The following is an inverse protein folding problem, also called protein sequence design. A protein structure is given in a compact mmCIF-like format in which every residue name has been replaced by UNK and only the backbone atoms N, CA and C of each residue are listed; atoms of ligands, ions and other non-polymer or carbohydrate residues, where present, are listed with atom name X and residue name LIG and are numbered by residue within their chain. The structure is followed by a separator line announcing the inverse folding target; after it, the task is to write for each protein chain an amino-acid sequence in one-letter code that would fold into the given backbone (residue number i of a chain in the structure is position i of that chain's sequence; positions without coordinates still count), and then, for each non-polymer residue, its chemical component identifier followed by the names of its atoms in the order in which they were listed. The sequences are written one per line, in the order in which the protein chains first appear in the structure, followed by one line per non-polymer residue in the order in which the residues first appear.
data_IF_777122273540
#
_entry.id   IF_777122273540
#
_cell.length_a   1.000
_cell.length_b   1.000
_cell.length_c   1.000
_cell.angle_alpha   90.00
_cell.angle_beta   90.00
_cell.angle_gamma   90.00
#
_symmetry.space_group_name_H-M   'P 1'
#
loop_
_entity.id
_entity.type
_entity.pdbx_description
1 polymer ?
#
# COMPACT_ATOMS: atom_id res chain seq x y z
N UNK A 1 3.86 -20.85 18.44
CA UNK A 1 4.03 -21.40 17.22
C UNK A 1 4.65 -22.57 16.93
N UNK A 2 3.72 -24.04 16.70
CA UNK A 2 4.12 -25.22 16.61
C UNK A 2 5.19 -25.12 15.04
N UNK A 3 5.63 -26.58 14.85
CA UNK A 3 6.30 -26.62 13.53
C UNK A 3 5.31 -26.20 12.33
N UNK A 4 4.06 -26.67 12.35
CA UNK A 4 2.89 -26.96 11.17
C UNK A 4 2.58 -25.44 11.20
N UNK A 5 2.18 -24.56 12.28
CA UNK A 5 1.86 -23.19 12.15
C UNK A 5 2.99 -22.25 11.05
N UNK A 6 3.85 -22.79 11.73
CA UNK A 6 5.19 -22.38 10.82
C UNK A 6 5.14 -22.72 9.28
N UNK A 7 4.83 -23.47 8.53
CA UNK A 7 5.06 -24.57 7.21
C UNK A 7 4.05 -24.09 6.53
N UNK A 8 2.62 -23.50 7.61
CA UNK A 8 1.41 -23.58 6.77
C UNK A 8 0.87 -22.49 6.71
N UNK A 9 1.08 -21.37 7.46
CA UNK A 9 0.78 -19.85 8.14
C UNK A 9 0.30 -19.28 6.92
N UNK A 10 1.26 -19.13 5.81
CA UNK A 10 0.58 -18.46 4.53
C UNK A 10 0.12 -20.06 3.43
N UNK A 11 -0.41 -21.02 4.20
CA UNK A 11 -0.56 -22.01 2.78
C UNK A 11 -2.32 -21.72 3.11
N UNK A 12 -3.25 -22.46 1.66
CA UNK A 12 -4.45 -22.95 1.53
C UNK A 12 -4.12 -24.04 1.07
N UNK A 13 -4.73 -25.17 2.03
CA UNK A 13 -5.14 -26.39 1.32
C UNK A 13 -6.19 -26.17 0.03
N UNK A 14 -5.85 -27.27 -0.64
CA UNK A 14 -6.57 -27.84 -1.76
C UNK A 14 -7.32 -29.61 -1.35
N UNK A 15 -8.92 -29.70 -0.95
CA UNK A 15 -8.81 -30.69 -0.95
C UNK A 15 -9.20 -31.93 -1.95
N UNK A 16 -8.86 -31.74 -3.41
CA UNK A 16 -8.41 -32.41 -4.77
C UNK A 16 -6.89 -32.58 -4.22
N UNK A 17 -6.05 -31.79 -4.07
CA UNK A 17 -4.38 -32.63 -3.91
C UNK A 17 -3.99 -32.59 -2.71
N UNK A 18 -4.95 -32.40 -1.55
CA UNK A 18 -4.96 -33.74 -0.60
C UNK A 18 -5.35 -34.78 -0.51
N UNK A 19 -6.40 -35.21 -1.14
CA UNK A 19 -6.43 -36.33 -1.73
C UNK A 19 -5.59 -37.58 -2.39
N UNK A 20 -5.06 -36.67 -3.86
CA UNK A 20 -4.12 -37.29 -5.05
C UNK A 20 -2.73 -37.36 -3.77
N UNK A 21 -2.15 -36.43 -2.47
CA UNK A 21 -1.15 -36.52 -1.83
C UNK A 21 -0.95 -37.73 -1.29
N UNK A 22 -2.46 -38.58 -1.00
CA UNK A 22 -2.62 -39.53 0.13
C UNK A 22 -3.42 -39.00 1.42
N UNK A 23 -3.89 -38.00 1.30
CA UNK A 23 -4.82 -37.34 2.76
C UNK A 23 -6.14 -38.58 2.10
N UNK A 24 -6.55 -38.95 3.70
CA UNK A 24 -7.90 -39.80 3.65
C UNK A 24 -8.93 -38.99 4.39
N UNK A 25 -9.89 -38.22 3.74
CA UNK A 25 -10.99 -37.62 4.20
C UNK A 25 -11.67 -38.53 5.57
N UNK A 26 -11.69 -37.95 6.72
CA UNK A 26 -13.07 -38.48 7.60
C UNK A 26 -13.90 -37.55 8.04
N UNK A 27 -14.55 -36.76 6.98
CA UNK A 27 -15.80 -35.98 6.98
C UNK A 27 -14.88 -34.69 7.99
N UNK A 28 -14.91 -33.94 9.40
CA UNK A 28 -14.20 -33.20 9.68
C UNK A 28 -12.72 -32.88 9.68
N UNK A 29 -12.05 -33.65 9.36
CA UNK A 29 -10.75 -33.27 8.57
C UNK A 29 -9.95 -34.19 7.38
N UNK A 30 -8.91 -34.05 6.88
CA UNK A 30 -7.90 -34.93 6.49
C UNK A 30 -7.05 -35.37 7.13
N UNK A 31 -6.72 -36.92 7.31
CA UNK A 31 -6.05 -37.22 7.69
C UNK A 31 -4.76 -37.89 7.00
N UNK A 32 -3.55 -37.87 6.97
CA UNK A 32 -1.82 -38.43 6.40
C UNK A 32 -1.57 -39.43 7.76
N UNK A 33 -1.03 -41.13 7.20
CA UNK A 33 -0.30 -41.01 8.27
C UNK A 33 0.98 -41.58 7.35
N UNK A 34 2.41 -41.22 7.24
CA UNK A 34 3.28 -41.64 6.49
C UNK A 34 4.54 -41.86 7.09
N UNK A 35 5.30 -42.94 6.73
CA UNK A 35 6.54 -43.26 7.32
C UNK A 35 7.37 -42.05 6.55
N UNK A 36 8.68 -41.81 7.55
CA UNK A 36 9.65 -41.02 6.95
C UNK A 36 11.26 -41.48 8.24
N UNK A 37 12.23 -40.78 7.68
CA UNK A 37 13.23 -41.51 8.34
C UNK A 37 13.66 -42.90 8.31
N UNK A 38 13.49 -43.57 6.85
CA UNK A 38 13.86 -45.46 6.78
C UNK A 38 12.87 -46.11 7.69
N UNK A 39 11.69 -45.21 8.57
CA UNK A 39 10.47 -46.84 8.87
C UNK A 39 10.59 -45.91 10.42
N UNK A 40 11.56 -45.14 11.06
CA UNK A 40 11.84 -45.50 12.16
C UNK A 40 10.70 -44.52 12.86
N UNK A 41 10.33 -43.28 12.06
CA UNK A 41 9.17 -42.86 13.23
C UNK A 41 7.77 -42.34 11.28
N UNK A 42 6.78 -42.52 12.21
CA UNK A 42 5.35 -41.91 11.67
C UNK A 42 5.06 -40.33 11.78
N UNK A 43 4.75 -39.89 11.23
CA UNK A 43 4.08 -38.55 11.12
C UNK A 43 2.57 -38.69 10.80
N UNK A 44 1.58 -38.62 11.70
CA UNK A 44 0.14 -38.21 11.93
C UNK A 44 0.05 -36.70 11.50
N UNK A 45 -0.91 -36.33 10.11
CA UNK A 45 -1.13 -34.87 10.34
C UNK A 45 -2.89 -34.95 10.23
N UNK A 46 -3.13 -34.12 10.58
CA UNK A 46 -4.40 -33.74 9.85
C UNK A 46 -4.76 -32.76 10.07
N UNK A 47 -5.39 -32.19 8.61
CA UNK A 47 -6.11 -30.87 8.41
C UNK A 47 -7.44 -30.41 8.73
N UNK A 48 -8.17 -29.95 9.12
CA UNK A 48 -9.28 -29.09 9.59
C UNK A 48 -10.07 -28.40 8.15
N UNK A 49 -10.94 -28.70 8.23
CA UNK A 49 -11.78 -27.69 7.08
C UNK A 49 -11.31 -26.26 7.57
N UNK A 50 -11.45 -25.46 8.35
CA UNK A 50 -10.96 -24.55 8.53
C UNK A 50 -9.58 -24.22 8.47
N UNK A 51 -8.61 -24.79 7.89
CA UNK A 51 -7.29 -24.85 7.48
C UNK A 51 -6.24 -25.23 8.61
N UNK A 52 -6.96 -25.33 9.85
CA UNK A 52 -5.46 -25.79 10.69
C UNK A 52 -5.40 -27.18 10.51
N UNK A 53 -3.70 -26.60 10.86
CA UNK A 53 -3.44 -28.00 10.92
C UNK A 53 -2.79 -29.04 12.32
N UNK A 54 -2.85 -30.10 12.30
CA UNK A 54 -2.19 -30.81 13.55
C UNK A 54 -1.31 -31.73 13.34
N UNK A 55 -0.33 -31.91 14.21
CA UNK A 55 0.50 -33.39 13.71
C UNK A 55 1.08 -33.44 15.29
N UNK A 56 1.37 -34.99 14.77
CA UNK A 56 2.09 -35.79 15.93
C UNK A 56 3.33 -36.73 15.24
N UNK A 57 4.27 -36.92 15.75
CA UNK A 57 5.26 -37.86 15.68
C UNK A 57 5.06 -39.09 16.03
N UNK A 58 5.50 -40.20 15.86
CA UNK A 58 5.76 -41.52 17.01
C UNK A 58 6.66 -41.78 16.51
N UNK A 59 7.38 -42.57 17.30
CA UNK A 59 8.95 -43.49 17.15
C UNK A 59 7.90 -45.05 16.89
N UNK A 60 8.50 -45.40 15.70
CA UNK A 60 7.64 -47.30 15.88
C UNK A 60 8.62 -47.75 16.45
N UNK A 61 9.63 -47.56 16.98
CA UNK A 61 10.48 -48.51 18.12
C UNK A 61 9.48 -48.89 19.54
N UNK A 62 9.26 -47.67 19.40
CA UNK A 62 8.34 -47.42 21.24
C UNK A 62 7.11 -47.90 20.50
N UNK A 63 6.44 -47.08 19.97
CA UNK A 63 4.99 -46.75 19.64
C UNK A 63 4.60 -45.71 20.16
N UNK A 64 5.31 -44.83 20.97
CA UNK A 64 5.12 -43.53 21.74
C UNK A 64 5.18 -42.67 20.56
N UNK A 65 4.61 -40.98 21.24
CA UNK A 65 4.35 -39.86 20.20
C UNK A 65 6.13 -39.30 20.77
N UNK A 66 7.06 -38.87 20.01
CA UNK A 66 7.91 -38.37 19.76
C UNK A 66 7.82 -37.37 20.47
N UNK A 67 7.71 -36.60 21.75
CA UNK A 67 7.49 -35.38 22.34
C UNK A 67 9.05 -34.43 21.98
N UNK A 68 10.21 -35.33 21.98
CA UNK A 68 11.18 -34.44 22.21
C UNK A 68 11.55 -33.45 20.72
N UNK A 69 10.50 -33.67 19.91
CA UNK A 69 10.35 -33.24 18.49
C UNK A 69 9.94 -31.14 19.17
N UNK A 70 8.78 -31.30 20.31
CA UNK A 70 8.29 -30.12 20.28
C UNK A 70 9.07 -29.36 21.33
N UNK A 71 9.81 -30.15 22.50
CA UNK A 71 10.53 -29.25 23.31
C UNK A 71 11.87 -28.49 23.07
N UNK A 72 11.96 -27.23 23.11
CA UNK A 72 12.65 -26.31 22.49
C UNK A 72 14.24 -26.06 22.95
N UNK A 73 14.25 -26.85 24.03
CA UNK A 73 15.48 -26.90 24.54
C UNK A 73 16.13 -28.13 24.58
N UNK A 74 15.42 -29.10 23.82
CA UNK A 74 16.11 -30.33 22.91
C UNK A 74 16.84 -30.31 21.77
N UNK A 75 18.30 -30.00 21.90
CA UNK A 75 18.98 -29.56 21.01
C UNK A 75 20.08 -30.47 20.15
N UNK A 76 20.06 -31.89 19.93
CA UNK A 76 20.64 -32.86 20.35
C UNK A 76 20.84 -33.20 18.97
N UNK A 77 21.91 -33.81 18.64
CA UNK A 77 21.63 -33.69 16.77
C UNK A 77 20.64 -34.43 16.13
N UNK A 78 20.37 -35.62 17.16
CA UNK A 78 19.30 -36.79 16.39
C UNK A 78 18.43 -36.31 16.60
N UNK A 79 17.80 -35.10 17.64
CA UNK A 79 16.55 -34.55 17.56
C UNK A 79 15.95 -33.36 16.66
N UNK A 80 17.39 -32.81 16.19
CA UNK A 80 17.62 -31.84 15.26
C UNK A 80 17.08 -32.65 13.66
N UNK A 81 17.94 -33.75 13.38
CA UNK A 81 17.60 -34.25 12.14
C UNK A 81 16.21 -35.15 11.85
N UNK A 82 15.62 -34.84 13.30
CA UNK A 82 14.33 -35.75 13.12
C UNK A 82 12.83 -34.35 12.80
N UNK A 83 13.57 -33.21 13.30
CA UNK A 83 12.84 -32.00 13.20
C UNK A 83 13.13 -31.73 12.00
N UNK A 84 14.52 -32.07 11.22
CA UNK A 84 14.72 -31.01 9.73
C UNK A 84 14.03 -31.98 8.77
N UNK A 85 14.09 -33.59 9.01
CA UNK A 85 12.97 -34.88 7.99
C UNK A 85 11.41 -34.10 8.52
N UNK A 86 10.98 -33.74 9.68
CA UNK A 86 9.52 -33.89 9.80
C UNK A 86 9.12 -32.45 8.66
N UNK A 87 10.10 -31.39 9.22
CA UNK A 87 9.86 -30.24 8.39
C UNK A 87 10.04 -29.89 6.89
N UNK A 88 10.56 -30.83 6.82
CA UNK A 88 10.98 -31.27 5.15
C UNK A 88 9.41 -31.94 4.57
N UNK A 89 9.13 -32.98 5.75
CA UNK A 89 8.11 -33.53 4.83
C UNK A 89 6.58 -32.69 4.78
N UNK A 90 6.60 -31.71 5.76
CA UNK A 90 5.59 -30.58 5.81
C UNK A 90 5.94 -29.48 4.41
N UNK A 91 7.15 -29.42 4.39
CA UNK A 91 7.05 -28.54 3.13
C UNK A 91 6.57 -29.12 1.81
N UNK A 92 7.14 -30.30 1.38
CA UNK A 92 6.76 -31.01 1.03
C UNK A 92 5.43 -30.91 0.44
N UNK A 93 4.56 -31.27 1.71
CA UNK A 93 2.91 -30.97 1.63
C UNK A 93 2.38 -30.22 0.77
N UNK A 94 3.24 -29.02 1.83
CA UNK A 94 2.47 -27.26 1.26
C UNK A 94 2.90 -26.92 -0.41
N UNK A 95 4.05 -27.34 -0.63
CA UNK A 95 4.33 -27.66 -1.93
C UNK A 95 3.07 -28.37 -2.85
N UNK A 96 2.68 -29.20 -2.91
CA UNK A 96 1.96 -30.24 -4.02
C UNK A 96 0.29 -30.04 -3.17
N UNK A 97 -0.05 -30.01 -2.13
CA UNK A 97 -1.55 -29.52 -1.75
C UNK A 97 -1.91 -28.46 -1.73
N UNK A 98 -1.04 -26.99 -1.67
CA UNK A 98 -1.15 -25.51 -1.26
C UNK A 98 -1.68 -24.72 -1.95
N UNK A 99 -2.04 -23.82 -2.14
CA UNK A 99 -1.79 -22.31 -2.95
C UNK A 99 -0.89 -21.66 -1.40
N UNK A 100 -0.34 -20.74 -2.11
CA UNK A 100 0.31 -19.79 -1.61
C UNK A 100 -0.99 -18.22 -1.39
N UNK A 101 -0.58 -17.62 -0.19
CA UNK A 101 -1.33 -16.94 -0.09
C UNK A 101 -0.51 -15.56 0.62
N UNK A 102 -1.08 -14.18 0.52
CA UNK A 102 -0.52 -13.19 1.30
C UNK A 102 -0.29 -13.27 2.66
N UNK A 103 -1.61 -13.35 3.04
CA UNK A 103 -1.28 -13.36 4.33
C UNK A 103 -1.69 -14.41 5.64
N UNK A 104 -1.36 -14.67 6.73
CA UNK A 104 -1.55 -15.70 7.55
C UNK A 104 -3.33 -15.73 7.77
N UNK A 105 -3.83 -14.65 8.05
CA UNK A 105 -5.37 -15.20 8.48
C UNK A 105 -6.21 -14.84 7.22
N UNK A 106 -7.40 -15.69 7.23
CA UNK A 106 -8.28 -15.82 6.17
C UNK A 106 -9.16 -13.95 6.03
N UNK A 107 -9.23 -13.23 6.77
CA UNK A 107 -9.59 -11.86 6.58
C UNK A 107 -8.69 -10.78 5.99
N UNK A 108 -7.24 -11.27 6.40
CA UNK A 108 -6.38 -10.25 5.84
C UNK A 108 -6.65 -10.24 4.01
N UNK A 109 -6.09 -11.28 3.68
CA UNK A 109 -6.49 -11.87 2.35
C UNK A 109 -7.90 -11.22 1.89
N UNK A 110 -8.91 -11.87 2.53
CA UNK A 110 -10.14 -10.82 1.99
C UNK A 110 -9.77 -9.63 1.85
N UNK A 111 -9.53 -9.10 2.72
CA UNK A 111 -9.19 -7.75 2.49
C UNK A 111 -8.15 -6.92 1.70
N UNK A 112 -7.03 -8.00 1.69
CA UNK A 112 -6.48 -7.43 0.64
C UNK A 112 -7.17 -7.67 -0.85
N UNK A 113 -7.63 -8.61 -1.02
CA UNK A 113 -8.68 -8.99 -2.40
C UNK A 113 -9.42 -7.78 -2.45
N UNK A 114 -10.45 -7.56 -1.52
CA UNK A 114 -11.22 -6.33 -1.49
C UNK A 114 -10.03 -4.93 -2.15
N UNK A 115 -9.00 -4.77 -1.77
CA UNK A 115 -8.14 -3.41 -1.81
C UNK A 115 -7.78 -3.65 -3.42
N UNK A 116 -7.44 -4.26 -3.71
CA UNK A 116 -7.33 -4.90 -4.83
C UNK A 116 -8.78 -4.32 -5.92
N UNK A 117 -9.62 -5.23 -5.82
CA UNK A 117 -10.92 -4.65 -6.94
C UNK A 117 -10.78 -3.44 -6.46
N UNK A 118 -11.07 -2.95 -5.24
CA UNK A 118 -11.64 -1.28 -5.28
C UNK A 118 -10.20 -0.25 -5.62
N UNK A 119 -8.83 -0.39 -5.37
CA UNK A 119 -7.52 0.44 -5.66
C UNK A 119 -6.95 -0.14 -6.95
N UNK A 120 -6.83 -1.20 -7.12
CA UNK A 120 -6.23 -1.88 -8.03
C UNK A 120 -4.88 -2.13 -7.38
N UNK A 121 -4.74 -2.35 -6.48
CA UNK A 121 -3.63 -2.18 -4.96
C UNK A 121 -2.97 -3.63 -5.33
N UNK A 122 -2.56 -3.78 -5.18
CA UNK A 122 -1.45 -5.03 -4.63
C UNK A 122 -0.63 -4.95 -3.52
N UNK A 123 -0.74 -5.84 -2.13
CA UNK A 123 0.50 -5.76 -1.40
C UNK A 123 1.48 -6.23 -1.47
N UNK A 124 3.08 -5.46 -1.52
CA UNK A 124 4.18 -5.41 -1.39
C UNK A 124 4.77 -5.75 -0.22
N UNK A 125 6.22 -6.65 -0.34
CA UNK A 125 6.79 -6.96 0.89
C UNK A 125 8.25 -6.53 0.87
N UNK A 126 8.64 -5.32 1.66
CA UNK A 126 9.83 -4.68 1.06
C UNK A 126 10.45 -4.89 2.59
N UNK A 127 10.26 -5.54 3.42
CA UNK A 127 11.53 -6.14 4.19
C UNK A 127 11.92 -7.42 3.55
N UNK A 128 13.48 -7.93 3.91
CA UNK A 128 13.63 -9.04 3.77
C UNK A 128 13.95 -10.00 5.26
N UNK A 129 14.36 -9.23 6.35
CA UNK A 129 14.22 -9.93 7.53
C UNK A 129 13.13 -11.02 7.69
N UNK A 130 13.26 -11.97 8.34
CA UNK A 130 12.38 -13.14 8.91
C UNK A 130 11.38 -12.71 9.26
N UNK A 131 11.61 -12.09 10.23
CA UNK A 131 10.57 -11.42 11.70
C UNK A 131 9.50 -10.71 10.86
N UNK A 132 9.99 -9.62 9.47
CA UNK A 132 8.65 -9.04 8.88
C UNK A 132 8.76 -9.24 7.61
N UNK A 133 9.13 -9.96 7.04
CA UNK A 133 9.18 -11.06 5.49
C UNK A 133 7.52 -11.08 5.03
N UNK A 134 7.12 -11.20 5.83
CA UNK A 134 5.55 -11.37 5.83
C UNK A 134 4.60 -10.07 6.13
N UNK A 135 5.14 -9.13 6.08
CA UNK A 135 4.58 -7.92 6.49
C UNK A 135 4.11 -7.19 5.27
N UNK A 136 3.19 -7.21 4.57
CA UNK A 136 2.64 -6.56 3.72
C UNK A 136 2.18 -5.51 3.61
N UNK A 137 2.15 -4.05 2.24
CA UNK A 137 2.13 -2.55 2.44
C UNK A 137 1.33 -2.60 0.97
N UNK A 138 0.33 -1.76 1.36
CA UNK A 138 -0.50 -1.30 0.36
C UNK A 138 -0.09 0.36 0.28
N UNK A 139 0.12 0.82 -0.77
CA UNK A 139 1.11 2.21 -1.42
C UNK A 139 -0.23 2.73 -2.45
N UNK A 140 -0.20 3.67 -2.75
CA UNK A 140 -0.89 4.25 -3.67
C UNK A 140 0.27 4.40 -4.76
N UNK A 141 -0.15 4.53 -5.98
CA UNK A 141 0.45 4.13 -7.33
C UNK A 141 1.04 5.81 -7.71
N UNK A 142 0.25 6.58 -7.10
CA UNK A 142 0.76 7.85 -8.07
C UNK A 142 1.76 8.77 -6.82
N UNK A 143 2.10 8.33 -5.76
CA UNK A 143 2.89 9.14 -5.18
C UNK A 143 3.60 7.91 -3.84
N UNK A 144 3.55 6.98 -3.55
CA UNK A 144 3.62 5.67 -3.23
C UNK A 144 3.79 5.81 -1.18
N UNK A 145 3.03 6.86 -1.20
CA UNK A 145 2.82 6.64 0.40
C UNK A 145 1.68 5.27 0.81
N UNK A 146 1.99 5.21 2.44
CA UNK A 146 1.44 3.41 2.41
C UNK A 146 0.31 4.42 3.40
N UNK A 147 -0.79 3.06 3.08
CA UNK A 147 -2.33 3.83 3.64
C UNK A 147 -2.89 2.52 4.07
N UNK A 148 -2.00 1.58 3.79
CA UNK A 148 -1.80 0.19 4.58
C UNK A 148 -1.43 -0.59 4.99
N UNK A 149 -0.99 -1.09 6.36
CA UNK A 149 0.07 -1.92 6.19
C UNK A 149 0.06 -3.19 7.04
N UNK A 150 -0.53 -4.43 6.48
CA UNK A 150 -0.90 -5.88 7.13
C UNK A 150 0.62 -6.55 7.96
N UNK A 151 0.68 -6.79 9.37
CA UNK A 151 1.73 -7.64 9.74
C UNK A 151 0.51 -8.62 10.89
N UNK A 152 1.75 -9.73 10.96
CA UNK A 152 1.63 -10.38 11.70
C UNK A 152 2.34 -10.29 13.08
N UNK A 153 1.96 -10.18 14.27
CA UNK A 153 2.18 -9.88 15.94
C UNK A 153 1.72 -11.10 16.91
N UNK A 154 2.68 -10.54 18.21
CA UNK A 154 2.23 -11.16 18.74
C UNK A 154 0.63 -10.21 19.72
N UNK A 155 -0.44 -10.96 20.23
CA UNK A 155 -1.21 -10.32 20.24
C UNK A 155 -1.61 -9.68 21.69
N UNK A 156 -0.33 -10.19 22.61
CA UNK A 156 -0.31 -9.31 23.71
C UNK A 156 0.44 -7.58 24.09
N UNK A 157 1.17 -8.12 22.68
CA UNK A 157 1.34 -6.54 22.27
C UNK A 157 0.16 -5.34 22.01
N UNK A 158 -1.00 -5.95 21.90
CA UNK A 158 -2.11 -5.23 22.08
C UNK A 158 -3.32 -5.45 22.81
N UNK A 159 -3.04 -6.66 23.31
CA UNK A 159 -4.37 -7.02 24.76
C UNK A 159 -3.49 -8.17 25.70
N UNK A 160 -2.82 -7.24 26.65
CA UNK A 160 -1.71 -8.16 27.90
C UNK A 160 -2.86 -9.78 28.15
N UNK A 161 -3.83 -9.47 28.18
CA UNK A 161 -4.94 -10.78 28.81
C UNK A 161 -5.23 -11.56 27.76
N UNK A 162 -4.79 -11.64 26.63
CA UNK A 162 -5.23 -12.17 25.68
C UNK A 162 -4.45 -13.81 25.72
N UNK A 163 -5.32 -14.26 25.57
CA UNK A 163 -4.69 -16.09 25.72
C UNK A 163 -4.21 -16.76 23.93
N UNK A 164 -4.38 -15.60 23.00
CA UNK A 164 -3.94 -15.84 21.21
C UNK A 164 -2.50 -15.57 21.48
N UNK A 165 -1.32 -16.37 20.89
CA UNK A 165 -0.19 -16.11 20.33
C UNK A 165 -0.24 -15.19 19.15
N UNK A 166 -0.76 -15.08 18.40
CA UNK A 166 -0.65 -14.16 17.26
C UNK A 166 -2.04 -13.91 16.35
N UNK A 167 -2.10 -12.65 16.20
CA UNK A 167 -2.83 -11.80 14.91
C UNK A 167 -2.72 -11.13 14.43
N UNK A 168 -3.16 -11.06 12.80
CA UNK A 168 -2.75 -9.98 11.93
C UNK A 168 -3.29 -8.81 12.30
N UNK A 169 -2.43 -7.59 12.19
CA UNK A 169 -2.91 -6.34 12.04
C UNK A 169 -2.55 -5.47 10.92
N UNK A 170 -3.83 -4.61 10.55
CA UNK A 170 -4.24 -3.68 9.85
C UNK A 170 -3.92 -2.38 10.15
N UNK A 171 -2.60 -1.71 10.35
CA UNK A 171 -2.29 -0.51 10.58
C UNK A 171 -2.73 0.69 9.12
N UNK A 172 -3.76 1.50 9.45
CA UNK A 172 -4.45 2.20 8.71
C UNK A 172 -4.03 3.91 9.43
N UNK A 173 -3.66 4.99 8.82
CA UNK A 173 -3.78 6.70 8.65
C UNK A 173 -5.69 6.48 9.16
N UNK A 174 -5.58 7.10 10.58
CA UNK A 174 -6.84 7.68 10.91
C UNK A 174 -6.93 9.17 10.69
N UNK A 175 -8.10 9.60 10.77
CA UNK A 175 -8.55 11.53 11.44
C UNK A 175 -8.05 11.59 12.74
N UNK A 176 -7.07 12.11 13.37
CA UNK A 176 -6.55 12.77 14.25
C UNK A 176 -7.63 12.89 15.43
N UNK A 177 -9.17 13.59 15.28
CA UNK A 177 -10.38 14.05 15.44
C UNK A 177 -10.97 12.72 16.10
N UNK A 178 -11.08 11.59 14.70
CA UNK A 178 -11.52 10.39 15.31
C UNK A 178 -10.84 9.10 16.23
N UNK A 179 -9.58 9.12 16.47
CA UNK A 179 -8.67 8.05 17.18
C UNK A 179 -9.25 7.40 18.35
N UNK A 180 -9.76 8.69 19.17
CA UNK A 180 -10.14 8.43 20.39
C UNK A 180 -11.45 7.82 20.68
N UNK A 181 -12.31 7.98 20.02
CA UNK A 181 -13.71 7.26 19.67
C UNK A 181 -13.61 6.00 19.21
N UNK A 182 -12.66 6.10 17.97
CA UNK A 182 -12.03 4.23 17.01
C UNK A 182 -11.59 3.54 18.07
N UNK A 183 -11.16 4.09 19.40
CA UNK A 183 -10.11 3.00 20.22
C UNK A 183 -11.27 2.75 21.41
N UNK A 184 -12.44 3.10 21.32
CA UNK A 184 -13.61 2.37 22.42
C UNK A 184 -14.41 1.22 21.12
N UNK A 185 -14.17 0.88 20.25
CA UNK A 185 -14.76 -0.06 19.31
C UNK A 185 -13.49 -1.32 19.51
N UNK A 186 -14.13 -2.25 19.73
CA UNK A 186 -13.55 -3.66 20.14
C UNK A 186 -12.83 -4.19 18.93
N UNK A 187 -11.66 -4.04 18.55
CA UNK A 187 -10.76 -5.09 17.72
C UNK A 187 -10.16 -3.44 17.06
N UNK A 188 -10.16 -2.05 17.93
CA UNK A 188 -9.30 -1.58 17.10
C UNK A 188 -8.83 -0.57 18.47
N UNK A 189 -7.08 -0.29 17.96
CA UNK A 189 -6.16 -0.51 19.09
C UNK A 189 -5.03 0.72 18.42
N UNK A 190 -4.97 1.25 19.70
CA UNK A 190 -3.33 1.54 19.29
C UNK A 190 -2.06 1.70 18.26
N UNK A 191 -2.09 2.12 17.48
CA UNK A 191 -0.64 1.92 16.09
C UNK A 191 0.49 1.17 16.68
N UNK A 192 0.31 -0.01 16.64
CA UNK A 192 1.97 -0.62 16.89
C UNK A 192 2.48 -0.57 15.43
N UNK A 193 4.07 -0.23 15.74
CA UNK A 193 4.63 -0.26 14.98
C UNK A 193 4.88 1.75 14.17
N UNK A 194 4.08 2.32 14.28
CA UNK A 194 3.26 3.53 13.68
C UNK A 194 2.78 4.63 14.62
N UNK A 195 2.97 6.22 14.21
CA UNK A 195 2.37 6.98 14.79
C UNK A 195 1.04 6.99 15.79
N UNK A 196 1.21 6.70 16.80
CA UNK A 196 -0.09 6.74 17.55
C UNK A 196 -0.96 7.91 17.51
N UNK A 197 -0.70 8.84 17.23
CA UNK A 197 -1.78 9.87 17.24
C UNK A 197 -2.33 10.03 15.80
N UNK A 198 -1.91 9.49 14.91
CA UNK A 198 -2.55 9.25 13.34
C UNK A 198 -2.86 8.24 12.52
N UNK A 199 -2.23 6.96 13.53
CA UNK A 199 -2.59 5.82 12.79
C UNK A 199 -3.32 4.98 13.61
N UNK A 200 -4.06 3.86 13.33
CA UNK A 200 -4.74 2.62 14.25
C UNK A 200 -4.10 1.72 14.07
N UNK A 201 -4.31 0.51 15.19
CA UNK A 201 -3.88 -0.87 14.39
C UNK A 201 -5.33 -1.88 14.34
N UNK A 202 -6.11 -2.25 13.41
CA UNK A 202 -7.18 -3.21 13.58
C UNK A 202 -7.09 -4.76 13.53
N UNK A 203 -7.33 -5.23 14.41
CA UNK A 203 -7.37 -6.65 14.29
C UNK A 203 -8.10 -7.51 13.18
N UNK A 204 -7.46 -8.53 12.33
CA UNK A 204 -7.96 -8.87 11.30
C UNK A 204 -8.29 -10.42 11.76
N UNK A 205 -8.78 -10.64 12.95
CA UNK A 205 -9.51 -11.83 13.68
C UNK A 205 -11.00 -12.09 13.24
N UNK A 206 -12.10 -11.32 12.83
CA UNK A 206 -13.55 -11.25 12.57
C UNK A 206 -13.98 -10.65 13.45
N UNK A 207 -12.95 -10.15 14.30
CA UNK A 207 -13.93 -8.91 15.51
C UNK A 207 -14.50 -7.95 14.86
N UNK A 208 -14.40 -7.09 13.82
CA UNK A 208 -14.63 -6.12 12.78
C UNK A 208 -15.25 -6.96 11.52
N UNK A 209 -16.68 -6.61 11.18
CA UNK A 209 -16.71 -7.30 9.92
C UNK A 209 -15.68 -6.73 8.68
N UNK A 210 -15.42 -7.16 7.43
CA UNK A 210 -14.66 -6.77 6.54
C UNK A 210 -15.46 -5.82 6.06
N UNK A 211 -16.68 -5.19 6.28
CA UNK A 211 -17.24 -3.94 5.29
C UNK A 211 -16.85 -2.40 6.55
N UNK A 212 -16.77 -3.39 7.94
CA UNK A 212 -16.32 -1.88 8.19
C UNK A 212 -15.12 -1.54 8.47
N UNK A 213 -14.15 -2.64 8.41
CA UNK A 213 -12.82 -3.02 8.11
C UNK A 213 -12.53 -1.48 6.60
N UNK A 214 -12.93 -1.97 5.59
CA UNK A 214 -13.10 -1.50 4.29
C UNK A 214 -13.19 0.43 4.17
N UNK A 215 -14.28 0.39 5.51
CA UNK A 215 -14.19 1.94 5.99
C UNK A 215 -13.18 2.32 6.51
N UNK A 216 -12.74 2.00 7.05
CA UNK A 216 -11.71 2.56 7.65
C UNK A 216 -10.60 2.47 6.13
N UNK A 217 -10.47 1.53 5.85
CA UNK A 217 -9.25 1.50 4.70
C UNK A 217 -9.59 2.44 3.63
N UNK A 218 -10.96 3.06 3.24
CA UNK A 218 -11.03 4.16 2.37
C UNK A 218 -11.36 5.55 3.30
N UNK A 219 -11.25 5.86 4.20
CA UNK A 219 -10.32 6.80 5.15
C UNK A 219 -9.38 6.71 5.22
N UNK A 220 -8.69 6.11 5.17
CA UNK A 220 -7.27 6.02 5.32
C UNK A 220 -6.64 6.00 4.33
N UNK A 221 -7.16 5.42 3.09
CA UNK A 221 -6.91 5.98 1.16
C UNK A 221 -7.04 7.14 0.94
N UNK A 222 -8.25 8.04 1.49
CA UNK A 222 -8.11 9.47 1.26
C UNK A 222 -7.32 9.83 2.20
N UNK A 223 -7.24 9.62 3.49
CA UNK A 223 -6.11 11.08 4.55
C UNK A 223 -4.54 10.37 3.66
N UNK A 224 -4.46 9.62 3.10
CA UNK A 224 -2.98 9.39 2.51
C UNK A 224 -2.72 9.78 0.92
N UNK A 225 -3.84 9.91 0.29
CA UNK A 225 -3.79 10.15 -0.85
C UNK A 225 -3.15 11.38 -0.84
N UNK A 226 -2.30 12.49 -1.55
CA UNK A 226 -2.35 13.39 -1.96
C UNK A 226 -3.31 14.24 -2.09
N UNK A 227 -3.41 15.54 -1.04
CA UNK A 227 -4.74 16.19 -1.59
C UNK A 227 -4.12 16.79 -3.22
N UNK A 228 -3.45 16.81 -3.91
CA UNK A 228 -2.76 16.77 -5.56
C UNK A 228 -2.72 15.67 -6.21
N UNK A 229 -3.61 14.61 -5.21
CA UNK A 229 -4.00 13.72 -6.08
C UNK A 229 -5.18 12.70 -6.38
N UNK A 230 -6.09 13.42 -5.52
CA UNK A 230 -7.45 14.20 -5.87
C UNK A 230 -7.03 16.21 -6.47
N UNK A 231 -6.30 16.16 -6.96
CA UNK A 231 -5.98 17.43 -8.09
C UNK A 231 -7.18 17.54 -8.82
N UNK A 232 -7.64 19.05 -8.05
CA UNK A 232 -8.93 19.20 -8.83
C UNK A 232 -8.88 18.67 -10.31
N UNK A 233 -9.92 18.20 -10.49
CA UNK A 233 -10.07 17.66 -11.95
C UNK A 233 -10.12 19.52 -12.76
N UNK A 234 -10.73 20.26 -12.17
CA UNK A 234 -11.13 21.69 -12.26
C UNK A 234 -9.70 22.38 -12.34
N UNK A 235 -8.43 22.60 -11.20
CA UNK A 235 -7.51 22.67 -11.33
C UNK A 235 -6.44 22.46 -12.44
N UNK A 236 -6.35 21.18 -12.89
CA UNK A 236 -5.77 20.22 -13.75
C UNK A 236 -6.16 21.34 -15.61
N UNK A 237 -7.63 21.48 -16.00
CA UNK A 237 -8.02 21.68 -16.75
C UNK A 237 -8.23 23.20 -16.80
N UNK A 238 -7.56 23.92 -15.47
CA UNK A 238 -7.84 25.26 -15.22
C UNK A 238 -6.02 25.38 -15.94
N UNK A 239 -5.19 24.81 -15.72
CA UNK A 239 -3.66 25.04 -15.71
C UNK A 239 -3.93 24.87 -17.25
N UNK A 240 -4.25 23.30 -17.93
CA UNK A 240 -3.84 23.35 -19.81
C UNK A 240 -5.17 24.16 -19.76
N UNK A 241 -6.19 24.86 -19.36
CA UNK A 241 -6.71 26.14 -20.77
C UNK A 241 -6.01 27.16 -20.43
N UNK A 242 -5.07 27.38 -19.47
CA UNK A 242 -4.20 28.59 -19.39
C UNK A 242 -3.04 28.30 -20.38
N UNK A 243 -2.19 27.00 -20.60
CA UNK A 243 -1.76 26.24 -21.22
C UNK A 243 -2.05 27.00 -23.17
N UNK A 244 -3.24 26.30 -23.16
CA UNK A 244 -3.88 26.19 -24.43
C UNK A 244 -4.15 27.87 -24.83
N UNK A 245 -4.30 29.08 -23.98
CA UNK A 245 -4.43 30.27 -24.30
C UNK A 245 -2.99 30.83 -24.84
N UNK A 246 -1.85 30.53 -24.55
CA UNK A 246 -0.90 31.05 -24.92
C UNK A 246 -0.06 30.90 -26.53
N UNK A 247 -0.43 32.11 -27.25
CA UNK A 247 -0.51 31.95 -28.59
C UNK A 247 0.55 31.55 -29.41
N UNK A 248 1.11 31.09 -30.30
CA UNK A 248 1.92 30.99 -31.30
C UNK A 248 3.18 31.70 -31.25
N UNK A 249 4.22 31.72 -30.80
CA UNK A 249 5.73 32.38 -30.93
C UNK A 249 5.36 33.12 -29.67
N UNK A 250 4.96 33.25 -28.13
CA UNK A 250 4.77 33.45 -27.20
C UNK A 250 5.17 32.60 -26.17
N UNK A 251 5.19 32.40 -25.49
CA UNK A 251 5.83 31.85 -23.75
C UNK A 251 5.00 32.12 -22.92
N UNK A 252 5.26 31.31 -21.47
CA UNK A 252 4.43 31.91 -20.17
C UNK A 252 6.14 30.63 -19.31
N UNK A 253 6.12 31.33 -18.04
CA UNK A 253 6.45 30.45 -17.08
C UNK A 253 5.39 30.12 -15.85
N UNK A 254 5.94 28.54 -15.58
CA UNK A 254 5.50 28.11 -14.85
C UNK A 254 4.61 29.06 -13.20
N UNK A 255 5.51 29.81 -13.02
CA UNK A 255 4.81 31.21 -12.07
C UNK A 255 3.88 31.77 -12.41
N UNK A 256 4.04 32.32 -13.63
CA UNK A 256 3.13 33.09 -14.26
C UNK A 256 1.57 32.60 -14.49
N UNK A 257 1.67 31.32 -14.96
CA UNK A 257 0.35 30.11 -14.90
C UNK A 257 0.02 30.49 -13.66
N UNK A 258 0.63 29.89 -12.60
CA UNK A 258 0.67 29.82 -11.08
C UNK A 258 -0.12 30.96 -10.80
N UNK A 259 0.46 32.29 -10.84
CA UNK A 259 -0.19 33.48 -10.75
C UNK A 259 -1.77 34.10 -11.50
N UNK A 260 -1.93 33.52 -12.62
CA UNK A 260 -2.83 33.83 -13.47
C UNK A 260 -3.98 33.00 -13.26
N UNK A 261 -3.90 32.16 -12.24
CA UNK A 261 -4.92 31.18 -11.55
C UNK A 261 -5.29 31.67 -10.09
N UNK A 262 -4.60 32.45 -9.80
CA UNK A 262 -4.74 33.06 -8.30
C UNK A 262 -3.43 32.37 -7.28
N UNK A 263 -3.25 31.28 -7.98
CA UNK A 263 -1.79 30.54 -6.85
C UNK A 263 -0.64 31.26 -7.12
N UNK A 264 0.31 32.11 -6.94
CA UNK A 264 1.60 32.63 -7.24
C UNK A 264 2.81 31.93 -6.58
N UNK A 265 2.25 31.47 -5.86
CA UNK A 265 3.33 29.96 -4.47
C UNK A 265 3.07 28.94 -5.17
N UNK A 266 2.34 28.19 -6.49
CA UNK A 266 2.01 27.04 -6.97
C UNK A 266 3.20 27.07 -8.10
N UNK A 267 3.85 27.30 -8.56
CA UNK A 267 4.92 26.95 -9.30
C UNK A 267 5.06 25.68 -10.06
N UNK A 268 5.72 24.56 -8.67
CA UNK A 268 6.09 23.69 -8.66
C UNK A 268 5.28 22.35 -8.63
N UNK A 269 3.55 22.73 -8.42
CA UNK A 269 2.46 22.08 -8.57
C UNK A 269 2.32 22.67 -10.37
N UNK A 270 2.52 23.58 -10.83
CA UNK A 270 2.19 23.77 -12.21
C UNK A 270 2.82 22.93 -12.89
N UNK A 271 4.19 22.73 -12.62
CA UNK A 271 5.26 22.00 -13.26
C UNK A 271 4.86 20.34 -13.19
N UNK A 272 4.25 20.12 -12.13
CA UNK A 272 3.82 18.93 -11.82
C UNK A 272 2.98 18.24 -12.90
N UNK A 273 1.74 19.17 -13.53
CA UNK A 273 0.29 18.93 -13.53
C UNK A 273 1.13 19.30 -15.52
N UNK A 274 1.88 19.99 -16.36
CA UNK A 274 2.58 20.03 -17.25
C UNK A 274 3.60 18.76 -17.24
N UNK A 275 3.70 17.72 -16.61
CA UNK A 275 4.53 16.14 -16.84
C UNK A 275 3.40 15.60 -17.48
N UNK A 276 2.43 15.42 -16.54
CA UNK A 276 1.35 14.68 -17.49
C UNK A 276 0.36 14.79 -18.16
N UNK A 277 0.95 15.84 -19.05
CA UNK A 277 -0.06 16.28 -20.41
C UNK A 277 -0.76 15.22 -20.95
N UNK A 278 0.06 13.95 -21.36
CA UNK A 278 -0.39 12.85 -22.18
C UNK A 278 -1.62 12.23 -21.59
N UNK A 279 -1.95 12.07 -19.99
CA UNK A 279 -3.07 11.73 -19.86
C UNK A 279 -4.26 12.69 -19.65
N UNK A 280 -4.13 13.80 -20.27
CA UNK A 280 -5.30 14.90 -20.16
C UNK A 280 -5.63 15.29 -21.49
N UNK A 281 -4.51 15.20 -22.50
CA UNK A 281 -5.08 15.56 -24.37
C UNK A 281 -3.48 16.12 -24.76
N UNK A 282 -3.97 17.12 -25.93
CA UNK A 282 -2.89 17.62 -26.77
C UNK A 282 -2.88 19.14 -25.90
N UNK A 283 -2.00 19.42 -25.16
CA UNK A 283 -1.67 20.66 -25.15
C UNK A 283 -0.34 20.86 -25.40
N UNK A 284 -0.22 22.87 -25.46
CA UNK A 284 0.92 23.35 -26.16
C UNK A 284 1.80 23.21 -24.94
N UNK A 285 2.01 22.34 -24.69
CA UNK A 285 3.13 22.18 -23.41
C UNK A 285 4.64 22.88 -23.77
N UNK A 286 4.85 22.59 -24.62
CA UNK A 286 6.25 23.45 -25.42
C UNK A 286 6.34 24.55 -24.93
N UNK A 287 5.27 25.62 -25.08
CA UNK A 287 5.47 26.85 -24.33
C UNK A 287 5.73 27.33 -23.27
N UNK A 288 5.32 26.23 -22.24
CA UNK A 288 5.55 26.71 -21.09
C UNK A 288 7.20 26.29 -20.58
N UNK A 289 7.56 27.47 -19.99
CA UNK A 289 9.47 27.07 -19.99
C UNK A 289 9.57 27.60 -18.04
N UNK A 290 10.95 27.60 -17.90
CA UNK A 290 11.41 28.09 -16.29
C UNK A 290 11.39 29.54 -16.31
N UNK A 291 11.32 29.95 -14.94
CA UNK A 291 11.39 31.98 -15.12
C UNK A 291 12.64 32.68 -15.48
N UNK A 292 13.56 31.66 -15.89
CA UNK A 292 14.63 32.23 -16.91
C UNK A 292 14.65 31.93 -18.19
N UNK A 293 13.45 31.24 -18.78
CA UNK A 293 13.63 31.02 -20.27
C UNK A 293 13.62 29.71 -20.39
N UNK A 294 14.60 28.81 -20.07
CA UNK A 294 15.07 27.27 -19.63
C UNK A 294 14.33 26.76 -20.34
N UNK A 295 14.40 25.47 -21.50
CA UNK A 295 13.29 24.70 -21.44
C UNK A 295 13.65 23.41 -20.34
N UNK A 296 12.72 22.22 -20.54
CA UNK A 296 12.98 21.30 -20.04
C UNK A 296 13.93 20.21 -20.44
N UNK A 297 14.91 20.26 -18.69
CA UNK A 297 16.06 19.27 -19.12
C UNK A 297 15.55 17.47 -19.81
N UNK A 298 16.27 17.16 -20.58
CA UNK A 298 15.90 16.03 -21.57
C UNK A 298 14.74 15.95 -22.52
N UNK A 299 13.92 17.10 -22.74
CA UNK A 299 12.96 17.18 -23.90
C UNK A 299 13.58 17.67 -24.94
N UNK A 300 14.09 17.14 -25.89
CA UNK A 300 14.73 17.74 -27.26
C UNK A 300 14.23 18.85 -27.93
N UNK A 301 13.09 18.04 -28.87
CA UNK A 301 11.62 18.63 -28.97
C UNK A 301 11.18 19.50 -28.81
N UNK A 302 11.12 20.27 -27.40
CA UNK A 302 10.22 21.81 -26.76
C UNK A 302 10.92 22.86 -27.35
N UNK A 303 12.25 22.64 -28.18
CA UNK A 303 12.87 23.72 -28.66
C UNK A 303 12.90 23.97 -30.03
N UNK A 304 12.80 22.77 -30.36
CA UNK A 304 12.12 22.91 -32.01
C UNK A 304 11.27 23.09 -32.51
N UNK A 305 9.91 22.74 -31.35
CA UNK A 305 8.69 23.28 -31.79
C UNK A 305 8.33 24.67 -31.43
N UNK A 306 9.46 25.38 -30.50
CA UNK A 306 9.41 27.00 -30.07
C UNK A 306 10.02 27.49 -31.24
N UNK A 307 10.97 27.38 -31.94
CA UNK A 307 11.77 27.58 -32.81
C UNK A 307 11.10 27.57 -34.00
N UNK A 308 10.19 26.85 -34.25
CA UNK A 308 8.62 26.62 -35.73
C UNK A 308 7.71 27.46 -35.59
N UNK A 309 7.53 27.82 -34.33
CA UNK A 309 6.84 29.13 -34.02
C UNK A 309 7.28 30.79 -33.45
N UNK A 310 8.40 30.37 -34.40
CA UNK A 310 9.27 31.98 -34.45
C UNK A 310 9.57 32.08 -32.85
N UNK A 311 9.82 31.89 -31.99
CA UNK A 311 10.47 31.81 -30.92
C UNK A 311 12.21 32.24 -30.42
N UNK A 312 12.54 33.34 -30.43
CA UNK A 312 14.36 32.96 -30.44
C UNK A 312 14.93 32.99 -29.08
N UNK A 313 16.03 32.53 -29.38
CA UNK A 313 16.46 31.97 -28.07
C UNK A 313 18.03 32.68 -27.62
N UNK A 314 17.85 33.18 -26.64
CA UNK A 314 19.44 34.01 -26.19
C UNK A 314 20.80 32.66 -26.73
N UNK A 315 21.85 33.77 -26.38
CA UNK A 315 23.18 33.01 -26.84
C UNK A 315 23.98 31.54 -25.32
N UNK A 316 23.00 31.90 -24.60
CA UNK A 316 22.58 30.70 -23.01
C UNK A 316 21.84 29.99 -23.35
N UNK A 317 21.09 29.61 -24.34
CA UNK A 317 20.26 28.79 -24.33
C UNK A 317 18.81 28.73 -24.02
N UNK A 318 18.75 30.02 -23.69
CA UNK A 318 17.30 30.13 -22.78
C UNK A 318 16.71 30.90 -23.65
N UNK A 319 15.14 30.94 -23.89
CA UNK A 319 14.15 31.90 -24.55
C UNK A 319 14.46 33.07 -24.03
N UNK A 320 14.60 34.21 -25.43
CA UNK A 320 14.13 35.68 -24.60
C UNK A 320 12.88 36.30 -24.27
N UNK A 321 12.51 36.18 -23.09
CA UNK A 321 11.78 35.95 -21.97
C UNK A 321 11.46 37.79 -22.25
N UNK A 322 12.44 38.25 -23.12
CA UNK A 322 12.00 40.07 -22.61
C UNK A 322 11.08 40.03 -23.87
N UNK A 323 10.78 39.43 -25.14
CA UNK A 323 10.59 39.43 -26.38
C UNK A 323 9.17 38.20 -26.77
N UNK A 324 8.91 37.58 -26.10
CA UNK A 324 8.28 36.10 -26.61
C UNK A 324 7.54 35.75 -24.99
N UNK A 325 7.42 36.58 -24.03
CA UNK A 325 6.77 36.59 -22.89
C UNK A 325 5.41 36.77 -23.28
N UNK A 326 4.08 35.90 -22.65
CA UNK A 326 3.14 36.20 -22.91
C UNK A 326 2.41 36.64 -21.54
N UNK A 327 2.10 37.95 -21.55
CA UNK A 327 1.14 38.50 -20.02
C UNK A 327 -0.52 38.16 -20.55
N UNK A 328 -1.34 37.36 -19.95
CA UNK A 328 -2.49 37.32 -19.90
C UNK A 328 -3.18 38.62 -19.62
N UNK A 329 -3.98 39.29 -20.49
CA UNK A 329 -4.79 40.71 -19.90
C UNK A 329 -5.47 40.16 -18.70
N UNK A 330 -5.83 41.08 -17.89
CA UNK A 330 -6.78 40.55 -16.79
C UNK A 330 -7.72 40.27 -17.72
N UNK A 331 -8.75 39.67 -17.76
CA UNK A 331 -10.11 39.65 -17.84
C UNK A 331 -10.85 40.84 -17.05
N UNK A 332 -11.43 41.45 -17.15
CA UNK A 332 -11.80 43.12 -16.52
C UNK A 332 -12.40 42.79 -15.68
N UNK A 333 -12.20 43.49 -14.15
CA UNK A 333 -13.26 43.64 -13.05
C UNK A 333 -13.75 44.97 -13.76
N UNK A 334 -14.45 44.90 -14.26
CA UNK A 334 -15.46 45.61 -14.54
C UNK A 334 -16.56 45.89 -13.97
N UNK A 335 -17.01 46.65 -12.60
CA UNK A 335 -17.96 46.33 -11.71
C UNK A 335 -17.86 45.96 -10.59
N UNK A 336 -16.95 46.32 -9.90
CA UNK A 336 -17.33 46.65 -8.48
C UNK A 336 -17.15 47.93 -7.85
N UNK A 337 -18.10 49.26 -7.86
CA UNK A 337 -18.21 49.96 -6.63
C UNK A 337 -18.04 49.84 -5.28
N UNK A 338 -16.78 50.27 -4.86
CA UNK A 338 -16.74 50.14 -3.23
C UNK A 338 -17.72 51.09 -2.41
N UNK A 339 -18.60 50.55 -1.65
CA UNK A 339 -19.87 51.53 -0.88
C UNK A 339 -18.75 52.06 -0.06
N UNK A 340 -18.70 53.82 0.31
CA UNK A 340 -18.16 54.54 0.70
C UNK A 340 -17.76 54.04 2.19
N UNK A 341 -16.71 54.54 2.29
CA UNK A 341 -16.27 54.89 4.21
C UNK A 341 -16.56 55.93 4.50
N UNK A 342 -17.68 56.11 5.32
CA UNK A 342 -17.90 57.67 5.85
C UNK A 342 -16.49 57.61 7.20
N UNK A 343 -16.02 59.02 6.68
CA UNK A 343 -14.73 59.58 8.06
C UNK A 343 -15.55 60.33 8.54
N UNK A 344 -14.99 59.38 10.04
CA UNK A 344 -15.79 59.61 11.53
C UNK A 344 -14.08 60.59 12.04
N UNK A 345 -14.80 61.84 11.91
CA UNK A 345 -14.35 63.23 12.67
C UNK A 345 -13.59 62.77 13.95
N UNK A 346 -12.34 63.71 14.23
CA UNK A 346 -11.55 63.02 15.37
C UNK A 346 -12.51 64.55 15.99
N UNK A 347 -13.08 64.46 17.32
CA UNK A 347 -12.57 65.70 18.77
C UNK A 347 -11.23 65.34 19.29
#
# INVERSE_FOLDING_TARGET
MTIEQKVFSRMRFSRKRLAEYGFVDKGTCFSLSKEFMGGDFTAEIRVYENGSVRGRVLDNMMGEEYIPLRMPNYSGAFVGSVREAYEALLRDIAEKCCDEVAFASDQSNRVAAAILRRYAVEPDFPWESERYSAAGVFRHSDNNKWFGLIMNIDRRLLDKESDEEATDVLNLKADESKIAVLHRIKGIYPAYHMNHSKWISVTLDDTLGDSDVMDLVDESFRLTSDPAGVMNEKLISEVYAVADSIPPGKVMSYGQIAAALGRPKNSRLVGKIMSMADRYGDHPCHRVVNHAGRTVPGWHEQRELLEAEGVAFRENGNVDMSRHRYDPVSAGTDGYEQPGQVRGERK
#
